data_IF_111928729313
#
_entry.id   IF_111928729313
#
_cell.length_a   1.000
_cell.length_b   1.000
_cell.length_c   1.000
_cell.angle_alpha   90.00
_cell.angle_beta   90.00
_cell.angle_gamma   90.00
#
_symmetry.space_group_name_H-M   'P 1'
#
loop_
_entity.id
_entity.type
_entity.pdbx_description
1 polymer ?
#
# COMPACT_ATOMS: atom_id res chain seq x y z
N UNK A 1 -30.92 -3.20 -6.21
CA UNK A 1 -29.84 -3.35 -6.34
C UNK A 1 -28.81 -2.94 -5.59
N UNK A 2 -27.81 -4.09 -4.70
CA UNK A 2 -27.27 -3.76 -3.25
C UNK A 2 -25.67 -3.04 -4.14
N UNK A 3 -25.99 -1.59 -4.39
CA UNK A 3 -24.39 -0.56 -3.65
C UNK A 3 -24.29 -0.99 -2.21
N UNK A 4 -23.05 -1.15 -2.36
CA UNK A 4 -22.19 -1.61 -1.15
C UNK A 4 -21.46 -0.43 -0.31
N UNK A 5 -21.51 0.36 0.74
CA UNK A 5 -20.80 1.03 1.67
C UNK A 5 -19.62 0.09 1.93
N UNK A 6 -18.58 1.00 1.61
CA UNK A 6 -16.84 -0.17 2.56
C UNK A 6 -16.00 0.88 2.89
N UNK A 7 -16.17 0.92 4.57
CA UNK A 7 -14.92 1.59 5.02
C UNK A 7 -14.33 1.04 5.97
N UNK A 8 -12.97 1.41 4.93
CA UNK A 8 -11.33 0.36 5.80
C UNK A 8 -10.50 1.68 6.31
N UNK A 9 -10.12 1.37 7.61
CA UNK A 9 -9.18 1.99 8.47
C UNK A 9 -7.76 1.88 7.86
N UNK A 10 -6.29 2.21 8.00
CA UNK A 10 -5.78 1.89 7.51
C UNK A 10 -4.84 3.13 8.16
N UNK A 11 -4.40 2.90 9.52
CA UNK A 11 -3.45 3.98 10.32
C UNK A 11 -4.19 5.16 10.47
N UNK A 12 -3.77 6.16 9.84
CA UNK A 12 -4.38 7.29 10.17
C UNK A 12 -5.54 7.67 8.94
N UNK A 13 -5.60 7.35 8.19
CA UNK A 13 -6.89 6.82 6.94
C UNK A 13 -7.50 6.41 7.15
N UNK A 14 -8.81 6.80 6.85
CA UNK A 14 -10.28 6.10 6.92
C UNK A 14 -10.51 6.38 5.46
N UNK A 15 -10.71 4.90 4.38
CA UNK A 15 -11.24 5.20 3.27
C UNK A 15 -12.43 4.67 3.06
N UNK A 16 -13.26 5.39 2.55
CA UNK A 16 -14.67 5.24 2.43
C UNK A 16 -14.91 5.12 0.49
N UNK A 17 -15.75 3.98 0.77
CA UNK A 17 -16.17 3.07 -1.09
C UNK A 17 -17.46 3.23 -0.96
N UNK A 18 -18.44 3.78 -2.05
CA UNK A 18 -19.59 3.21 -2.39
C UNK A 18 -19.48 2.88 -4.12
N UNK A 19 -19.82 1.26 -4.06
CA UNK A 19 -19.73 0.91 -5.42
C UNK A 19 -21.02 -0.35 -5.35
N UNK A 20 -20.96 -0.50 -6.83
CA UNK A 20 -21.72 -1.95 -7.31
C UNK A 20 -21.32 -3.24 -6.85
N UNK A 21 -21.81 -4.02 -6.36
CA UNK A 21 -21.82 -5.72 -6.07
C UNK A 21 -23.29 -6.50 -6.52
N UNK A 22 -22.67 -7.02 -7.52
CA UNK A 22 -23.80 -8.69 -7.83
C UNK A 22 -24.12 -9.43 -6.93
N UNK A 23 -23.00 -9.45 -5.78
CA UNK A 23 -22.65 -10.76 -5.08
C UNK A 23 -23.19 -10.89 -3.58
N UNK A 24 -23.32 -9.15 -3.23
CA UNK A 24 -22.96 -9.14 -1.97
C UNK A 24 -24.32 -9.78 -0.95
N UNK A 25 -23.92 -10.64 -0.55
CA UNK A 25 -25.33 -11.09 0.63
C UNK A 25 -25.66 -12.29 0.05
N UNK A 26 -25.10 -12.71 -1.06
CA UNK A 26 -25.57 -13.72 -2.01
C UNK A 26 -24.65 -15.03 -1.61
N UNK A 27 -25.11 -15.97 -1.05
CA UNK A 27 -24.58 -17.33 -0.79
C UNK A 27 -25.02 -18.38 -1.99
N UNK A 28 -23.62 -19.00 -2.91
CA UNK A 28 -23.23 -20.26 -3.95
C UNK A 28 -24.08 -19.82 -4.87
N UNK A 29 -24.26 -18.45 -5.34
CA UNK A 29 -24.20 -18.45 -6.81
C UNK A 29 -22.83 -18.43 -7.19
N UNK A 30 -23.36 -19.58 -8.37
CA UNK A 30 -22.50 -19.53 -9.60
C UNK A 30 -22.10 -18.24 -10.44
N UNK A 31 -20.68 -18.48 -10.66
CA UNK A 31 -20.01 -17.12 -11.87
C UNK A 31 -20.72 -17.44 -12.86
N UNK A 32 -21.81 -16.30 -13.29
CA UNK A 32 -21.94 -16.24 -14.74
C UNK A 32 -20.88 -16.47 -15.39
N UNK A 33 -21.30 -16.31 -16.68
CA UNK A 33 -20.00 -16.16 -17.97
C UNK A 33 -19.79 -14.63 -17.63
N UNK A 34 -18.06 -14.67 -17.62
CA UNK A 34 -17.23 -13.38 -18.03
C UNK A 34 -16.86 -13.00 -19.61
N UNK A 35 -17.39 -12.02 -19.53
CA UNK A 35 -16.66 -11.73 -21.18
C UNK A 35 -15.61 -11.25 -20.55
N UNK A 36 -14.66 -12.08 -21.26
CA UNK A 36 -13.04 -11.86 -21.24
C UNK A 36 -12.46 -10.73 -21.21
N UNK A 37 -11.68 -10.55 -19.85
CA UNK A 37 -11.51 -8.52 -20.04
C UNK A 37 -9.91 -8.93 -21.40
N UNK A 38 -9.23 -8.34 -22.20
CA UNK A 38 -8.32 -8.04 -22.69
C UNK A 38 -7.13 -8.25 -21.82
N UNK A 39 -5.88 -8.35 -22.57
CA UNK A 39 -5.06 -8.64 -21.03
C UNK A 39 -4.49 -7.47 -20.49
N UNK A 40 -4.42 -6.49 -21.61
CA UNK A 40 -3.91 -5.29 -20.92
C UNK A 40 -5.06 -4.41 -19.96
N UNK A 41 -6.23 -4.77 -20.33
CA UNK A 41 -7.62 -4.02 -19.43
C UNK A 41 -6.91 -5.15 -17.81
N UNK A 42 -6.67 -6.52 -17.81
CA UNK A 42 -6.52 -7.03 -16.69
C UNK A 42 -5.33 -7.02 -15.93
N UNK A 43 -4.36 -6.33 -16.71
CA UNK A 43 -3.18 -5.84 -15.94
C UNK A 43 -3.46 -3.95 -15.36
N UNK A 44 -4.24 -3.63 -16.12
CA UNK A 44 -4.57 -2.34 -15.73
C UNK A 44 -5.49 -2.30 -13.68
N UNK A 45 -6.50 -3.51 -13.92
CA UNK A 45 -6.79 -3.71 -13.04
C UNK A 45 -6.78 -4.36 -11.91
N UNK A 46 -5.38 -5.17 -12.34
CA UNK A 46 -3.98 -5.77 -11.34
C UNK A 46 -3.34 -5.09 -10.84
N UNK A 47 -2.71 -4.09 -11.19
CA UNK A 47 -2.03 -3.04 -10.84
C UNK A 47 -2.95 -1.71 -10.08
N UNK A 48 -4.35 -1.86 -10.12
CA UNK A 48 -5.21 -0.34 -9.33
C UNK A 48 -5.43 -1.06 -7.88
N UNK A 49 -5.57 -2.63 -8.16
CA UNK A 49 -5.64 -3.79 -6.93
C UNK A 49 -4.46 -3.42 -6.45
N UNK A 50 -3.41 -3.80 -6.81
CA UNK A 50 -2.18 -3.93 -6.22
C UNK A 50 -2.00 -2.36 -5.06
N UNK A 51 -1.43 -1.40 -5.74
CA UNK A 51 -1.71 0.22 -5.52
C UNK A 51 -2.43 0.30 -4.78
N UNK A 52 -3.50 -0.20 -4.64
CA UNK A 52 -4.81 -0.03 -3.66
C UNK A 52 -4.35 -0.55 -2.17
N UNK A 53 -3.78 -2.32 -2.17
CA UNK A 53 -3.50 -3.28 -1.43
C UNK A 53 -2.10 -2.19 -0.62
N UNK A 54 -1.48 -2.09 -1.40
CA UNK A 54 -0.08 -1.77 -1.03
C UNK A 54 -0.54 -0.50 -0.38
N UNK A 55 -0.91 0.66 -0.83
CA UNK A 55 -1.28 1.93 0.06
C UNK A 55 -1.80 1.50 1.22
N UNK A 56 -2.68 0.77 1.46
CA UNK A 56 -3.61 0.26 2.79
C UNK A 56 -2.81 -0.30 3.86
N UNK A 57 -1.41 -0.86 3.27
CA UNK A 57 -0.70 -1.47 4.13
C UNK A 57 0.27 -1.20 4.20
N UNK A 58 1.19 0.47 3.77
CA UNK A 58 1.80 0.93 4.16
C UNK A 58 1.82 2.02 5.18
N UNK A 59 -0.12 2.67 5.13
CA UNK A 59 -0.52 3.22 5.86
C UNK A 59 -0.59 3.04 7.10
N UNK A 60 -0.76 1.49 7.15
CA UNK A 60 -1.63 0.87 8.33
C UNK A 60 -0.55 0.50 9.56
N UNK A 61 1.09 0.44 9.23
CA UNK A 61 2.27 0.15 9.59
C UNK A 61 3.02 0.83 9.48
N UNK A 62 3.22 1.91 8.99
CA UNK A 62 4.33 3.02 8.74
C UNK A 62 3.43 4.58 9.11
N UNK A 63 5.05 5.40 9.84
CA UNK A 63 4.54 6.36 9.79
C UNK A 63 5.57 7.50 9.54
N UNK A 64 5.32 8.84 10.01
CA UNK A 64 6.01 9.69 9.82
C UNK A 64 7.78 9.40 10.98
N UNK A 65 8.86 9.67 10.09
CA UNK A 65 10.27 9.58 10.40
C UNK A 65 10.63 8.13 9.94
N UNK A 66 9.34 7.15 9.48
CA UNK A 66 9.98 5.68 8.83
C UNK A 66 11.01 5.95 7.85
N UNK A 67 11.41 5.00 7.06
CA UNK A 67 12.07 5.09 5.46
C UNK A 67 11.90 4.94 4.66
N UNK A 68 12.00 5.54 3.57
CA UNK A 68 11.66 4.60 2.15
C UNK A 68 13.21 4.63 1.78
N UNK A 69 13.90 3.38 2.06
CA UNK A 69 15.44 2.93 1.58
C UNK A 69 15.26 2.71 0.26
N UNK A 70 16.74 3.08 -0.32
CA UNK A 70 16.68 2.67 -1.88
C UNK A 70 18.35 1.94 -1.39
N UNK A 71 18.39 0.56 -2.30
CA UNK A 71 19.18 0.26 -2.38
C UNK A 71 20.02 0.27 -3.45
N UNK A 72 21.16 0.78 -3.83
CA UNK A 72 21.64 0.75 -5.47
C UNK A 72 23.12 -0.33 -5.34
N UNK A 73 23.70 -0.84 -6.73
CA UNK A 73 24.72 -1.65 -6.48
C UNK A 73 25.68 -0.82 -7.19
N UNK A 74 27.11 -0.98 -6.68
CA UNK A 74 28.01 -0.44 -7.71
C UNK A 74 28.73 -1.26 -8.58
N UNK A 75 28.74 -0.75 -9.52
CA UNK A 75 28.77 -1.16 -11.11
C UNK A 75 30.02 -2.70 -10.76
N UNK A 76 31.23 -3.14 -9.93
CA UNK A 76 31.66 -3.77 -10.03
C UNK A 76 30.59 -5.39 -8.72
N UNK A 77 29.51 -4.64 -8.04
CA UNK A 77 28.93 -5.45 -7.18
C UNK A 77 27.69 -6.06 -7.93
N UNK A 78 27.06 -5.88 -8.98
CA UNK A 78 26.11 -5.78 -9.75
C UNK A 78 25.88 -7.29 -9.68
N UNK A 79 24.79 -7.72 -9.19
CA UNK A 79 24.36 -9.43 -9.66
C UNK A 79 24.38 -9.61 -10.97
N UNK A 80 24.46 -10.81 -11.21
CA UNK A 80 24.51 -11.14 -12.74
C UNK A 80 23.10 -11.66 -13.34
N UNK A 81 21.99 -11.48 -11.85
CA UNK A 81 20.86 -11.83 -12.68
C UNK A 81 20.08 -11.55 -11.08
N UNK A 82 18.65 -12.05 -11.37
CA UNK A 82 17.69 -11.51 -10.23
C UNK A 82 18.03 -12.61 -9.53
N UNK A 83 18.14 -13.89 -9.26
CA UNK A 83 18.16 -15.15 -8.27
C UNK A 83 19.61 -14.46 -7.26
N UNK A 84 20.58 -13.86 -7.76
CA UNK A 84 21.75 -13.15 -6.39
C UNK A 84 21.27 -12.02 -6.46
N UNK A 85 20.24 -11.54 -6.99
CA UNK A 85 19.62 -9.84 -6.54
C UNK A 85 18.77 -10.64 -5.31
N UNK A 86 18.19 -11.30 -5.62
CA UNK A 86 17.49 -11.93 -4.37
C UNK A 86 18.16 -12.66 -3.44
N UNK A 87 18.90 -13.62 -3.77
CA UNK A 87 20.19 -13.83 -2.20
C UNK A 87 20.74 -12.40 -1.87
N UNK A 88 20.97 -11.45 -2.44
CA UNK A 88 21.55 -10.14 -1.73
C UNK A 88 20.78 -9.18 -0.68
N UNK A 89 19.31 -9.16 -1.47
CA UNK A 89 18.26 -8.72 -0.56
C UNK A 89 18.16 -9.73 0.79
N UNK A 90 18.38 -11.17 0.66
CA UNK A 90 17.64 -12.09 1.32
C UNK A 90 18.60 -11.78 3.03
N UNK A 91 20.35 -11.54 2.33
CA UNK A 91 21.89 -11.20 3.10
C UNK A 91 21.00 -9.96 3.94
N UNK A 92 20.82 -8.67 3.15
CA UNK A 92 20.74 -7.56 3.71
C UNK A 92 19.73 -8.17 5.04
N UNK A 93 18.49 -8.13 4.81
CA UNK A 93 17.14 -8.79 5.56
C UNK A 93 17.64 -9.06 6.95
N UNK A 94 18.12 -10.33 6.71
CA UNK A 94 19.16 -11.20 7.72
C UNK A 94 20.27 -9.97 8.75
N UNK A 95 20.82 -9.54 8.38
CA UNK A 95 21.74 -8.51 8.84
C UNK A 95 20.57 -7.47 9.60
N UNK A 96 19.55 -6.94 9.13
CA UNK A 96 18.78 -6.19 9.36
C UNK A 96 18.17 -6.35 10.91
N UNK A 97 17.54 -7.82 10.81
CA UNK A 97 16.56 -8.47 11.94
C UNK A 97 17.60 -8.80 12.97
N UNK A 98 19.08 -9.06 12.45
CA UNK A 98 20.12 -9.25 13.09
C UNK A 98 19.98 -7.58 14.33
N UNK A 99 20.44 -6.75 13.19
CA UNK A 99 20.43 -5.76 13.93
C UNK A 99 19.08 -5.18 15.17
N UNK A 100 17.83 -5.18 14.87
CA UNK A 100 16.49 -4.73 14.95
C UNK A 100 16.29 -5.39 16.70
N UNK A 101 17.06 -6.79 16.27
CA UNK A 101 16.74 -7.62 16.98
C UNK A 101 18.13 -7.57 18.76
N UNK A 102 19.07 -6.97 18.31
CA UNK A 102 19.90 -6.41 19.25
C UNK A 102 19.48 -5.18 19.96
N UNK A 103 18.35 -4.50 19.36
CA UNK A 103 17.53 -3.22 20.18
C UNK A 103 16.16 -3.61 21.02
N UNK A 104 16.03 -5.28 20.63
CA UNK A 104 14.58 -5.50 21.35
C UNK A 104 13.94 -5.29 20.53
N UNK A 105 13.84 -4.31 19.26
CA UNK A 105 12.83 -4.08 18.23
C UNK A 105 12.28 -4.99 17.33
N UNK A 106 11.28 -5.11 17.16
CA UNK A 106 10.80 -6.01 15.79
C UNK A 106 10.74 -5.18 14.43
N UNK A 107 11.56 -5.85 13.43
CA UNK A 107 12.16 -5.40 12.05
C UNK A 107 10.73 -5.41 11.19
N UNK A 108 9.68 -4.11 10.97
CA UNK A 108 8.82 -3.93 9.92
C UNK A 108 9.87 -3.70 8.42
N UNK A 109 9.24 -4.25 7.25
CA UNK A 109 9.41 -3.82 6.18
C UNK A 109 8.30 -4.76 5.03
N UNK A 110 8.09 -3.79 4.09
CA UNK A 110 8.04 -4.11 2.38
C UNK A 110 9.05 -4.07 1.69
N UNK A 111 9.57 -4.67 0.71
CA UNK A 111 10.34 -4.46 -0.11
C UNK A 111 10.07 -5.11 -1.40
N UNK A 112 10.40 -4.02 -2.63
CA UNK A 112 10.48 -4.53 -4.30
C UNK A 112 11.67 -4.42 -4.85
N UNK A 113 11.81 -5.21 -5.73
CA UNK A 113 12.88 -5.06 -6.71
C UNK A 113 12.70 -4.36 -7.98
N UNK A 114 13.76 -3.92 -8.27
CA UNK A 114 13.25 -2.65 -9.76
C UNK A 114 14.73 -3.48 -10.69
N UNK A 115 14.06 -3.37 -12.04
CA UNK A 115 15.39 -3.06 -12.84
C UNK A 115 14.53 -2.08 -13.95
N UNK A 116 15.53 -1.28 -13.64
CA UNK A 116 15.75 0.13 -13.88
C UNK A 116 15.38 -0.27 -15.45
N UNK A 117 15.49 1.43 -16.72
CA UNK A 117 14.61 1.30 -17.87
C UNK A 117 16.49 1.22 -18.46
N UNK A 118 17.35 1.14 -17.64
CA UNK A 118 18.79 0.81 -18.27
C UNK A 118 19.65 -0.02 -18.10
N UNK A 119 18.84 -0.94 -17.08
CA UNK A 119 19.30 -2.21 -16.20
C UNK A 119 20.03 -1.69 -15.28
N UNK A 120 19.76 -0.82 -14.57
CA UNK A 120 20.27 -0.71 -13.33
C UNK A 120 19.28 -1.49 -12.74
N UNK A 121 19.98 -2.43 -10.99
CA UNK A 121 18.96 -2.96 -10.24
C UNK A 121 19.02 -2.06 -8.98
N UNK A 122 17.97 -2.48 -8.40
CA UNK A 122 18.05 -1.37 -7.07
C UNK A 122 16.79 -1.73 -6.19
N UNK A 123 17.14 -2.58 -4.96
CA UNK A 123 15.88 -2.44 -4.29
C UNK A 123 14.95 -1.01 -3.35
N UNK A 124 13.75 -1.54 -3.21
CA UNK A 124 13.34 -0.40 -2.50
C UNK A 124 13.00 -1.05 -1.40
N UNK A 125 12.78 -0.43 -0.31
CA UNK A 125 12.04 -1.27 1.12
C UNK A 125 11.49 0.68 1.58
N UNK A 126 10.25 0.15 1.86
CA UNK A 126 9.82 0.55 3.41
C UNK A 126 9.82 0.15 4.84
N UNK A 127 10.63 0.69 5.55
CA UNK A 127 11.29 0.00 7.27
C UNK A 127 10.55 0.88 7.68
N UNK A 128 10.51 0.28 9.23
CA UNK A 128 10.55 1.05 10.36
C UNK A 128 11.67 1.89 10.75
N UNK A 129 12.18 2.98 11.29
CA UNK A 129 13.14 3.09 11.52
C UNK A 129 13.02 4.17 13.20
N UNK A 130 12.98 3.86 13.72
CA UNK A 130 13.41 3.76 15.55
C UNK A 130 13.97 4.48 15.94
N UNK A 131 14.53 5.52 17.21
CA UNK A 131 15.37 6.08 17.39
C UNK A 131 16.55 5.43 17.44
N UNK A 132 16.53 4.84 18.08
CA UNK A 132 17.68 3.47 18.45
C UNK A 132 17.86 3.04 17.25
N UNK A 133 18.24 3.13 16.24
CA UNK A 133 18.46 2.12 14.82
C UNK A 133 19.05 3.70 13.86
N UNK A 134 20.53 3.83 13.99
CA UNK A 134 21.24 4.70 13.19
C UNK A 134 21.20 4.05 11.86
N UNK A 135 21.15 5.74 10.97
CA UNK A 135 21.09 5.07 9.14
C UNK A 135 22.32 4.68 9.08
N UNK A 136 23.97 4.85 9.98
CA UNK A 136 25.25 4.24 9.86
C UNK A 136 25.14 2.76 10.06
N UNK A 137 24.42 2.10 10.58
CA UNK A 137 23.92 0.50 11.06
C UNK A 137 23.24 0.20 10.28
N UNK A 138 22.29 0.38 9.36
CA UNK A 138 21.56 0.35 8.31
C UNK A 138 22.39 0.11 6.95
N UNK A 139 23.03 1.05 6.64
CA UNK A 139 24.35 1.31 5.89
C UNK A 139 25.41 -0.19 6.21
N UNK A 140 25.53 -0.09 7.25
CA UNK A 140 27.13 -1.22 7.48
C UNK A 140 25.85 -2.99 6.79
N UNK A 141 24.62 -3.14 7.08
CA UNK A 141 23.82 -3.91 6.74
C UNK A 141 23.94 -4.55 5.09
N UNK A 142 24.20 -3.35 4.53
CA UNK A 142 24.46 -3.69 2.90
C UNK A 142 25.65 -4.03 2.39
N UNK A 143 26.71 -3.94 3.44
CA UNK A 143 28.19 -4.66 3.48
C UNK A 143 28.58 -4.09 2.06
N UNK A 144 28.62 -2.87 1.61
CA UNK A 144 29.20 -2.37 0.85
C UNK A 144 29.21 -2.34 -0.67
N UNK A 145 27.93 -3.11 -1.11
CA UNK A 145 27.54 -3.71 -2.23
C UNK A 145 27.05 -2.40 -2.95
N UNK A 146 26.93 -0.97 -2.49
CA UNK A 146 26.61 0.29 -3.39
C UNK A 146 25.79 1.42 -2.58
N UNK A 147 25.19 2.48 -2.89
CA UNK A 147 24.75 3.30 -2.26
C UNK A 147 23.59 2.84 -1.20
N UNK A 148 23.36 3.58 -0.31
CA UNK A 148 21.92 3.82 0.15
C UNK A 148 21.45 5.10 0.41
N UNK A 149 20.18 4.99 -0.46
CA UNK A 149 19.02 6.30 -0.04
C UNK A 149 18.01 6.51 1.14
N UNK A 150 18.35 7.19 1.77
CA UNK A 150 17.29 7.16 3.17
C UNK A 150 16.44 8.34 2.71
N UNK A 151 15.40 8.34 2.60
CA UNK A 151 14.26 9.00 2.57
C UNK A 151 13.10 9.10 3.12
N UNK A 152 13.08 10.01 4.25
CA UNK A 152 11.76 10.13 5.45
C UNK A 152 10.58 9.74 5.08
N UNK A 153 9.38 9.34 5.33
CA UNK A 153 8.52 9.22 5.70
C UNK A 153 7.80 10.61 5.71
N UNK A 154 6.52 11.39 5.12
CA UNK A 154 6.65 12.56 5.88
C UNK A 154 5.34 12.02 6.79
N UNK A 155 4.88 13.29 7.13
CA UNK A 155 3.70 13.72 8.49
C UNK A 155 2.02 13.30 8.33
N UNK A 156 1.75 12.99 6.93
CA UNK A 156 0.98 13.07 6.26
C UNK A 156 -0.14 11.45 6.48
N UNK A 157 0.77 10.44 6.61
CA UNK A 157 -0.08 8.96 7.11
C UNK A 157 -0.96 8.10 5.48
N UNK A 158 -0.64 9.33 4.49
CA UNK A 158 -1.38 8.70 3.32
C UNK A 158 -0.28 8.44 2.00
N UNK A 159 0.31 7.37 2.28
CA UNK A 159 1.29 7.19 1.19
C UNK A 159 1.03 6.64 -0.43
N UNK A 160 -0.14 7.17 -0.40
CA UNK A 160 -0.70 7.14 -2.07
C UNK A 160 0.32 7.20 -3.35
N UNK A 161 1.17 8.09 -3.10
CA UNK A 161 1.93 8.53 -4.26
C UNK A 161 3.29 6.98 -4.17
N UNK A 162 3.84 7.50 -3.29
CA UNK A 162 4.70 5.90 -2.97
C UNK A 162 4.48 4.85 -3.40
N UNK A 163 3.25 4.48 -2.67
CA UNK A 163 2.74 3.08 -3.34
C UNK A 163 2.26 2.92 -4.65
N UNK A 164 2.29 3.98 -5.66
CA UNK A 164 1.72 3.44 -6.51
C UNK A 164 3.15 3.75 -7.57
N UNK A 165 4.31 4.80 -7.03
CA UNK A 165 5.95 4.43 -7.13
C UNK A 165 6.28 3.21 -7.20
N UNK A 166 5.83 2.45 -5.99
CA UNK A 166 6.72 0.89 -5.72
C UNK A 166 5.90 0.19 -6.67
N UNK A 167 4.59 0.09 -7.26
CA UNK A 167 4.06 -0.84 -7.86
C UNK A 167 4.49 -0.59 -9.38
N UNK A 168 4.74 1.04 -9.84
CA UNK A 168 5.52 0.93 -11.21
C UNK A 168 7.06 0.45 -10.87
N UNK A 169 7.81 0.50 -10.44
CA UNK A 169 8.57 -0.17 -10.13
C UNK A 169 9.06 -1.75 -10.43
N UNK A 170 7.87 -2.36 -9.30
CA UNK A 170 7.85 -3.82 -9.64
C UNK A 170 7.41 -4.41 -10.70
N UNK A 171 6.59 -3.37 -12.04
CA UNK A 171 6.26 -3.74 -13.36
C UNK A 171 7.58 -4.71 -14.02
N UNK A 172 8.47 -3.98 -14.12
CA UNK A 172 9.72 -4.75 -14.80
C UNK A 172 9.74 -6.20 -14.51
N UNK A 173 9.97 -6.46 -13.34
CA UNK A 173 9.99 -7.20 -12.64
C UNK A 173 9.09 -8.62 -12.49
N UNK A 174 7.96 -7.91 -12.43
CA UNK A 174 6.70 -8.83 -12.76
C UNK A 174 6.55 -9.50 -14.33
N UNK A 175 6.64 -8.45 -15.39
CA UNK A 175 6.19 -8.92 -16.40
C UNK A 175 7.48 -9.65 -17.41
N UNK A 176 9.14 -9.78 -16.41
CA UNK A 176 9.54 -10.43 -17.20
C UNK A 176 9.42 -12.17 -17.31
N UNK A 177 10.03 -12.89 -18.40
CA UNK A 177 9.90 -14.39 -18.38
C UNK A 177 10.40 -14.71 -17.25
N UNK A 178 11.62 -14.46 -16.93
CA UNK A 178 12.74 -15.10 -15.47
C UNK A 178 12.00 -14.40 -14.37
N UNK A 179 10.50 -13.94 -13.81
CA UNK A 179 10.00 -13.59 -12.67
C UNK A 179 10.10 -14.36 -11.63
N UNK A 180 10.99 -14.44 -11.12
CA UNK A 180 11.40 -15.45 -9.86
C UNK A 180 10.32 -15.08 -8.56
N UNK A 181 9.12 -13.96 -9.06
CA UNK A 181 8.10 -14.04 -7.92
C UNK A 181 6.83 -13.55 -8.75
N UNK A 182 6.13 -14.57 -8.12
CA UNK A 182 4.25 -13.57 -8.98
C UNK A 182 3.91 -12.75 -7.60
N UNK A 183 4.99 -12.42 -7.07
CA UNK A 183 4.23 -11.38 -6.66
C UNK A 183 4.74 -9.36 -6.40
N UNK A 184 4.30 -8.77 -6.47
CA UNK A 184 4.90 -7.59 -6.79
C UNK A 184 6.01 -6.95 -5.48
N UNK A 185 5.52 -7.38 -4.44
CA UNK A 185 6.50 -6.83 -3.29
C UNK A 185 6.34 -8.19 -2.68
N UNK A 186 7.63 -8.07 -1.67
CA UNK A 186 7.58 -9.11 -0.13
C UNK A 186 7.32 -8.17 0.98
N UNK A 187 7.09 -8.64 2.26
CA UNK A 187 6.83 -8.18 3.69
C UNK A 187 7.20 -9.45 4.65
N UNK A 188 7.65 -8.24 5.47
CA UNK A 188 7.71 -8.89 6.88
C UNK A 188 6.13 -9.70 7.47
N UNK A 189 6.57 -10.43 8.15
CA UNK A 189 4.82 -11.58 8.80
C UNK A 189 4.55 -10.79 9.84
N UNK A 190 4.78 -9.88 10.21
CA UNK A 190 4.61 -8.78 11.42
C UNK A 190 4.18 -7.40 11.27
N UNK A 191 3.00 -7.36 9.79
CA UNK A 191 2.53 -6.18 9.74
C UNK A 191 1.20 -6.65 9.83
N UNK A 192 0.38 -5.52 10.30
CA UNK A 192 -0.83 -5.48 10.48
C UNK A 192 -1.53 -5.37 9.26
N UNK A 193 -2.71 -5.99 9.35
CA UNK A 193 -3.97 -6.02 8.48
C UNK A 193 -4.80 -4.86 8.67
N UNK A 194 -5.28 -3.87 7.51
CA UNK A 194 -6.39 -2.48 7.47
C UNK A 194 -7.17 -3.39 7.92
N UNK A 195 -7.97 -2.54 8.79
CA UNK A 195 -9.17 -2.77 9.75
C UNK A 195 -10.43 -2.38 8.68
N UNK A 196 -11.33 -3.52 8.29
CA UNK A 196 -13.01 -3.33 7.80
C UNK A 196 -13.47 -2.86 9.33
N UNK A 197 -14.39 -1.37 8.61
CA UNK A 197 -15.38 -0.74 10.15
C UNK A 197 -16.38 -1.12 9.64
N UNK A 198 -16.77 -0.92 8.60
CA UNK A 198 -18.04 -1.24 7.84
C UNK A 198 -17.73 -1.93 6.38
N UNK A 199 -19.38 -2.70 6.00
CA UNK A 199 -19.46 -3.29 4.43
C UNK A 199 -20.96 -3.60 4.51
N UNK A 200 -21.72 -2.96 3.79
CA UNK A 200 -23.07 -3.10 3.87
C UNK A 200 -23.46 -2.49 2.83
N UNK A 201 -24.68 -3.09 2.49
CA UNK A 201 -25.67 -2.19 1.38
C UNK A 201 -25.93 -0.59 1.87
N UNK A 202 -26.03 0.04 0.60
CA UNK A 202 -25.93 1.56 0.77
C UNK A 202 -27.72 1.83 0.84
N UNK A 203 -28.10 2.43 2.13
CA UNK A 203 -29.50 2.75 2.46
C UNK A 203 -30.09 3.92 1.57
N UNK A 204 -29.07 5.14 1.19
CA UNK A 204 -29.52 6.15 0.85
C UNK A 204 -29.32 6.04 -0.82
N UNK A 205 -30.69 6.24 -1.29
CA UNK A 205 -30.65 5.88 -3.01
C UNK A 205 -29.84 7.44 -3.90
N UNK A 206 -29.85 8.29 -2.91
CA UNK A 206 -29.38 9.42 -3.59
C UNK A 206 -27.77 9.77 -3.20
N UNK A 207 -27.16 8.67 -2.69
CA UNK A 207 -25.70 8.79 -2.86
C UNK A 207 -24.84 9.03 -3.11
N UNK A 208 -24.83 9.50 -4.53
CA UNK A 208 -24.38 9.48 -5.95
C UNK A 208 -24.54 10.77 -6.08
N UNK A 209 -25.19 11.97 -5.56
CA UNK A 209 -25.36 12.93 -5.61
C UNK A 209 -24.89 14.09 -4.49
N UNK A 210 -23.87 13.58 -3.44
CA UNK A 210 -23.59 13.73 -2.51
C UNK A 210 -22.01 14.19 -2.59
N UNK A 211 -21.59 15.08 -2.01
CA UNK A 211 -20.09 15.20 -1.65
C UNK A 211 -19.56 14.66 -0.74
N UNK A 212 -18.55 14.04 -0.75
CA UNK A 212 -17.69 13.96 0.47
C UNK A 212 -18.05 14.38 1.81
N UNK A 213 -18.60 14.18 2.71
CA UNK A 213 -18.77 14.50 3.78
C UNK A 213 -18.16 14.44 5.29
N UNK A 214 -17.48 14.78 6.04
CA UNK A 214 -17.01 14.75 7.14
C UNK A 214 -18.60 14.43 8.29
N UNK A 215 -18.29 13.68 9.05
CA UNK A 215 -19.66 13.35 10.00
C UNK A 215 -19.20 15.04 10.74
N UNK A 216 -20.28 15.88 11.36
CA UNK A 216 -19.95 17.20 12.47
C UNK A 216 -18.89 16.59 13.42
N UNK A 217 -19.23 15.83 14.07
CA UNK A 217 -18.00 15.09 15.25
C UNK A 217 -16.80 14.81 14.83
N UNK A 218 -16.53 14.26 13.92
CA UNK A 218 -15.71 14.17 13.30
C UNK A 218 -14.13 15.19 12.26
N UNK A 219 -15.00 16.20 11.79
CA UNK A 219 -14.67 17.44 11.25
C UNK A 219 -13.11 18.14 11.98
N UNK A 220 -13.01 18.10 13.54
CA UNK A 220 -12.03 18.73 14.24
C UNK A 220 -10.88 17.59 14.34
N UNK A 221 -11.16 16.19 13.83
CA UNK A 221 -10.58 15.10 14.66
C UNK A 221 -9.69 14.91 12.61
N UNK A 222 -10.70 14.95 11.53
CA UNK A 222 -9.94 14.29 10.24
C UNK A 222 -10.42 15.17 9.25
N UNK A 223 -9.88 15.53 8.26
CA UNK A 223 -9.74 16.30 6.79
C UNK A 223 -9.91 15.71 5.57
N UNK A 224 -10.68 16.02 4.74
CA UNK A 224 -10.39 15.17 3.50
C UNK A 224 -9.33 15.49 2.37
N UNK A 225 -8.86 14.12 2.02
CA UNK A 225 -7.87 14.12 0.97
C UNK A 225 -8.85 14.76 -0.51
N UNK A 226 -8.24 15.22 -0.92
CA UNK A 226 -8.79 16.37 -1.67
C UNK A 226 -8.26 14.81 -3.31
N UNK A 227 -7.46 15.19 -3.26
CA UNK A 227 -6.57 13.95 -4.52
C UNK A 227 -7.06 12.35 -4.16
N UNK A 228 -7.56 11.97 -3.21
CA UNK A 228 -8.15 11.04 -2.88
C UNK A 228 -9.42 10.73 -3.48
N UNK A 229 -10.07 11.90 -3.83
CA UNK A 229 -11.45 11.75 -4.48
C UNK A 229 -11.51 11.44 -5.84
N UNK A 230 -12.30 10.02 -6.12
CA UNK A 230 -12.68 9.96 -7.42
C UNK A 230 -13.77 9.15 -7.15
N UNK A 231 -14.70 9.68 -8.68
CA UNK A 231 -16.07 9.48 -8.78
C UNK A 231 -15.92 8.80 -10.62
N UNK A 232 -17.66 7.72 -10.81
CA UNK A 232 -17.26 7.56 -12.36
C UNK A 232 -18.00 6.80 -12.89
N UNK A 233 -18.09 5.94 -13.41
CA UNK A 233 -19.16 5.13 -14.17
C UNK A 233 -17.79 4.17 -14.27
N UNK A 234 -18.29 2.32 -13.86
CA UNK A 234 -17.37 1.60 -14.21
C UNK A 234 -17.71 1.08 -15.13
N UNK A 235 -16.44 0.75 -16.11
CA UNK A 235 -16.54 0.33 -17.70
C UNK A 235 -16.91 -0.44 -17.68
N UNK A 236 -17.01 -2.11 -17.03
CA UNK A 236 -17.86 -3.13 -17.06
C UNK A 236 -19.01 -3.47 -16.84
N UNK A 237 -19.29 -2.54 -15.82
CA UNK A 237 -20.75 -3.04 -15.06
C UNK A 237 -21.62 -1.56 -15.77
N UNK A 238 -21.23 -0.33 -15.82
CA UNK A 238 -22.06 0.17 -16.39
C UNK A 238 -22.52 1.49 -14.76
N UNK A 239 -21.83 0.80 -13.88
CA UNK A 239 -22.52 1.57 -12.31
C UNK A 239 -21.47 2.39 -12.07
N UNK A 240 -22.43 3.08 -11.36
CA UNK A 240 -21.22 4.99 -10.31
C UNK A 240 -20.50 3.90 -9.33
N UNK A 241 -19.64 4.46 -9.54
CA UNK A 241 -18.54 4.42 -7.97
C UNK A 241 -18.17 5.45 -7.66
N UNK A 242 -18.27 5.73 -6.29
CA UNK A 242 -17.46 6.92 -5.38
C UNK A 242 -16.70 6.49 -4.31
N UNK A 243 -15.27 7.16 -4.24
CA UNK A 243 -14.18 6.73 -3.44
C UNK A 243 -13.71 8.03 -2.37
N UNK A 244 -13.24 7.92 -1.21
CA UNK A 244 -12.05 9.33 -0.79
C UNK A 244 -12.06 8.81 0.41
N UNK A 245 -11.04 9.29 1.55
CA UNK A 245 -10.23 8.97 1.81
C UNK A 245 -10.34 10.12 3.01
N UNK A 246 -10.39 10.41 4.05
CA UNK A 246 -10.22 11.01 5.33
C UNK A 246 -8.59 10.60 5.91
N UNK A 247 -8.32 11.49 6.37
CA UNK A 247 -6.47 11.96 6.81
C UNK A 247 -6.95 12.28 8.73
N UNK A 248 -6.43 11.46 9.24
CA UNK A 248 -6.44 11.87 10.86
C UNK A 248 -5.39 13.12 10.95
N UNK A 249 -6.10 14.18 11.97
CA UNK A 249 -4.93 15.18 12.11
C UNK A 249 -4.04 14.75 13.42
N UNK A 250 -2.70 15.47 13.24
CA UNK A 250 -1.82 15.23 14.50
C UNK A 250 -1.92 15.71 15.44
N UNK A 251 -2.72 16.20 15.89
CA UNK A 251 -3.48 16.88 17.64
C UNK A 251 -4.34 16.36 18.02
N UNK A 252 -4.87 15.14 17.88
CA UNK A 252 -5.66 14.29 18.49
C UNK A 252 -5.86 12.97 18.44
N UNK A 253 -4.86 12.70 19.42
CA UNK A 253 -4.23 10.95 19.98
C UNK A 253 -5.40 9.95 20.56
N UNK A 254 -6.85 11.04 20.77
CA UNK A 254 -7.22 10.01 22.23
C UNK A 254 -9.04 10.53 21.59
N UNK A 255 -9.56 9.32 21.12
CA UNK A 255 -10.92 8.77 21.18
C UNK A 255 -12.22 8.66 19.83
N UNK A 256 -11.76 8.53 18.50
CA UNK A 256 -12.71 8.44 17.53
C UNK A 256 -12.73 7.00 17.04
N UNK A 257 -12.14 6.15 17.92
CA UNK A 257 -12.57 4.83 16.93
C UNK A 257 -14.24 4.27 16.63
N UNK A 258 -15.11 4.78 17.55
CA UNK A 258 -16.71 4.32 17.79
C UNK A 258 -17.16 4.94 16.85
N UNK A 259 -17.29 5.71 15.82
CA UNK A 259 -18.10 6.62 15.28
C UNK A 259 -18.35 6.36 13.91
N UNK A 260 -16.79 5.85 13.54
CA UNK A 260 -17.27 5.09 11.63
C UNK A 260 -18.46 4.32 11.91
N UNK A 261 -18.79 3.46 12.76
CA UNK A 261 -19.58 2.62 12.53
C UNK A 261 -20.56 2.95 12.05
N UNK A 262 -21.12 3.98 12.55
CA UNK A 262 -22.41 4.43 12.28
C UNK A 262 -22.50 5.61 11.31
N UNK A 263 -21.62 5.50 10.24
CA UNK A 263 -21.65 6.10 8.97
C UNK A 263 -22.55 5.37 7.56
#
# INVERSE_FOLDING_TARGET
MPYIIEVVQAGRTVEVMKYYSSRYGKKGIKRGERKALTKEEQIKVNKRAAEKKLRRLINENFQEGDTHLVLDYRKERRPAGRKEMREDADDFLREMRKLYKRHGIPLKYIHVMEIGKKGALHHHLVINTPEEISQQAIVRCWKGRGRTHHNPLDDTGQYAKLASYLIKQSDGMLRSPDALQGKRWNSSRNLRKPKVLRKEPVKDKGWYNRIARLPKKLEQSYYLDGDSVQEGIHEKTGYTFFTYTFIKNNQTWKETELEWEKL
#
